data_IF_032936365478
#
_entry.id   IF_032936365478
#
_cell.length_a   1.000
_cell.length_b   1.000
_cell.length_c   1.000
_cell.angle_alpha   90.00
_cell.angle_beta   90.00
_cell.angle_gamma   90.00
#
_symmetry.space_group_name_H-M   'P 1'
#
loop_
_entity.id
_entity.type
_entity.pdbx_description
1 polymer ?
#
# COMPACT_ATOMS: atom_id res chain seq x y z
N UNK A 1 -13.89 -7.95 29.21
CA UNK A 1 -13.30 -9.01 28.08
C UNK A 1 -11.73 -8.28 28.45
N UNK A 2 -10.49 -9.10 29.35
CA UNK A 2 -9.38 -8.08 28.15
C UNK A 2 -9.25 -9.27 26.73
N UNK A 3 -8.42 -8.12 25.99
CA UNK A 3 -7.84 -8.43 24.91
C UNK A 3 -6.74 -9.60 25.23
N UNK A 4 -7.11 -10.68 24.51
CA UNK A 4 -6.03 -11.83 24.78
C UNK A 4 -5.30 -11.95 23.29
N UNK A 5 -5.07 -11.76 22.50
CA UNK A 5 -4.57 -11.29 21.11
C UNK A 5 -2.88 -11.34 21.30
N UNK A 6 -2.26 -12.75 20.63
CA UNK A 6 -1.17 -12.98 21.08
C UNK A 6 -0.03 -11.69 20.78
N UNK A 7 -0.25 -11.49 18.85
CA UNK A 7 -0.14 -10.48 18.36
C UNK A 7 0.04 -9.07 18.71
N UNK A 8 -0.84 -8.76 19.80
CA UNK A 8 -0.66 -7.54 20.00
C UNK A 8 0.06 -7.68 21.61
N UNK A 9 -0.31 -8.48 22.23
CA UNK A 9 1.01 -8.85 23.70
C UNK A 9 2.50 -8.84 23.08
N UNK A 10 2.36 -9.28 21.95
CA UNK A 10 3.62 -9.54 21.16
C UNK A 10 4.41 -8.58 20.67
N UNK A 11 3.56 -7.03 20.23
CA UNK A 11 4.35 -5.86 19.69
C UNK A 11 4.20 -5.34 20.74
N UNK A 12 3.34 -5.17 21.85
CA UNK A 12 3.39 -4.39 22.87
C UNK A 12 4.91 -4.39 23.53
N UNK A 13 5.61 -5.43 23.39
CA UNK A 13 6.49 -5.64 24.48
C UNK A 13 8.16 -5.48 23.51
N UNK A 14 7.88 -4.81 22.14
CA UNK A 14 8.59 -4.16 21.29
C UNK A 14 8.47 -2.76 20.93
N UNK A 15 9.74 -1.66 20.66
CA UNK A 15 9.66 -0.45 20.44
C UNK A 15 9.70 -0.17 19.18
N UNK A 16 10.21 -1.01 18.12
CA UNK A 16 10.21 -0.75 16.92
C UNK A 16 9.03 -0.90 15.98
N UNK A 17 8.20 -1.23 16.34
CA UNK A 17 6.95 -1.16 15.63
C UNK A 17 5.32 -0.22 16.39
N UNK A 18 5.48 0.62 15.67
CA UNK A 18 4.55 1.65 16.36
C UNK A 18 3.21 1.72 15.47
N UNK A 19 1.96 1.52 16.66
CA UNK A 19 0.28 1.22 16.17
C UNK A 19 -0.28 2.56 16.46
N UNK A 20 -0.84 2.63 15.45
CA UNK A 20 -1.79 4.48 15.65
C UNK A 20 -2.50 3.91 17.01
N UNK A 21 -2.84 4.17 17.92
CA UNK A 21 -3.43 3.73 19.24
C UNK A 21 -4.63 3.64 18.95
N UNK A 22 -5.13 4.36 18.22
CA UNK A 22 -7.10 4.30 17.97
C UNK A 22 -6.97 3.07 17.23
N UNK A 23 -6.15 2.19 16.54
CA UNK A 23 -5.98 0.56 16.38
C UNK A 23 -6.53 0.02 16.88
N UNK A 24 -5.93 0.19 18.11
CA UNK A 24 -6.09 -0.52 19.29
C UNK A 24 -7.21 -0.78 20.21
N UNK A 25 -7.89 -0.36 19.67
CA UNK A 25 -9.92 -0.56 20.28
C UNK A 25 -10.39 -1.25 19.48
N UNK A 26 -10.25 -2.45 19.80
CA UNK A 26 -10.97 -3.76 19.21
C UNK A 26 -12.47 -3.50 19.55
N UNK A 27 -13.15 -3.10 20.18
CA UNK A 27 -14.73 -3.02 20.85
C UNK A 27 -15.04 -2.00 20.04
N UNK A 28 -14.73 -1.13 19.49
CA UNK A 28 -14.83 -0.01 18.40
C UNK A 28 -14.07 -0.17 17.44
N UNK A 29 -13.83 -1.21 16.57
CA UNK A 29 -12.75 -1.40 15.10
C UNK A 29 -13.21 0.00 14.40
N UNK A 30 -12.02 0.68 13.70
CA UNK A 30 -11.67 1.84 12.93
C UNK A 30 -12.27 0.84 11.50
N UNK A 31 -13.11 1.18 10.82
CA UNK A 31 -13.41 1.19 9.28
C UNK A 31 -12.72 2.07 8.28
N UNK A 32 -12.22 1.68 7.15
CA UNK A 32 -11.16 2.76 6.96
C UNK A 32 -10.08 2.25 5.96
N UNK A 33 -8.84 3.19 6.00
CA UNK A 33 -7.30 3.19 5.02
C UNK A 33 -6.78 3.26 6.65
N UNK A 34 -5.76 2.26 6.02
CA UNK A 34 -4.45 2.33 6.91
C UNK A 34 -3.13 2.12 6.23
N UNK A 35 -2.04 3.02 6.18
CA UNK A 35 -0.81 2.35 5.59
C UNK A 35 0.40 1.96 6.85
N UNK A 36 1.24 1.13 6.11
CA UNK A 36 2.16 0.51 6.69
C UNK A 36 3.71 1.36 6.15
N UNK A 37 4.34 2.02 7.09
CA UNK A 37 5.26 2.68 6.78
C UNK A 37 6.94 2.05 7.56
N UNK A 38 7.95 2.36 6.64
CA UNK A 38 9.51 1.72 7.73
C UNK A 38 10.16 3.26 7.79
N UNK A 39 10.99 3.19 8.53
CA UNK A 39 12.06 3.82 8.59
C UNK A 39 13.66 3.40 8.81
N UNK A 40 14.38 3.63 7.79
CA UNK A 40 15.27 2.40 8.23
C UNK A 40 17.05 3.10 7.19
N UNK A 41 18.10 2.69 7.42
CA UNK A 41 18.69 3.34 5.84
C UNK A 41 18.96 3.25 4.97
N UNK A 42 18.12 1.85 4.36
CA UNK A 42 17.78 1.99 2.98
C UNK A 42 16.68 3.11 2.48
N UNK A 43 15.57 3.44 3.13
CA UNK A 43 14.95 4.21 2.96
C UNK A 43 15.48 5.56 3.09
N UNK A 44 16.33 6.24 2.79
CA UNK A 44 16.97 7.63 2.87
C UNK A 44 15.67 9.14 3.03
N UNK A 45 15.83 9.10 3.88
CA UNK A 45 15.23 10.18 4.45
C UNK A 45 14.27 10.59 6.05
N UNK A 46 14.48 12.33 5.97
CA UNK A 46 13.66 12.16 7.06
C UNK A 46 12.11 11.54 7.55
N UNK A 47 11.58 11.42 6.64
CA UNK A 47 9.73 11.08 6.32
C UNK A 47 10.09 9.26 6.23
N UNK A 48 8.72 8.98 6.88
CA UNK A 48 8.58 7.94 6.93
C UNK A 48 8.45 7.23 5.29
N UNK A 49 8.68 5.77 4.65
CA UNK A 49 8.59 5.53 3.43
C UNK A 49 7.46 4.28 3.57
N UNK A 50 6.31 4.96 2.38
CA UNK A 50 5.42 3.98 2.36
C UNK A 50 5.57 2.33 1.63
N UNK A 51 5.22 1.46 2.56
CA UNK A 51 5.42 0.12 1.84
C UNK A 51 4.23 -0.49 1.24
N UNK A 52 3.17 -0.22 2.08
CA UNK A 52 1.79 -0.59 1.69
C UNK A 52 0.55 -0.16 2.14
N UNK A 53 -0.47 0.41 1.36
CA UNK A 53 -1.76 1.23 1.88
C UNK A 53 -2.87 -0.11 1.91
N UNK A 54 -3.78 -0.21 3.17
CA UNK A 54 -4.79 -0.97 3.12
C UNK A 54 -6.32 -0.36 3.58
N UNK A 55 -7.15 -1.05 3.16
CA UNK A 55 -8.60 -0.83 3.64
C UNK A 55 -9.02 -1.99 4.46
N UNK A 56 -9.95 -1.43 5.27
CA UNK A 56 -10.49 -2.95 6.21
C UNK A 56 -11.90 -2.58 6.39
N UNK A 57 -13.01 -3.04 6.95
CA UNK A 57 -13.89 -2.44 7.67
C UNK A 57 -13.60 -3.18 9.29
N UNK A 58 -12.48 -3.76 9.42
CA UNK A 58 -11.82 -3.58 10.40
C UNK A 58 -10.83 -3.07 10.55
N UNK A 59 -9.81 -2.17 11.24
CA UNK A 59 -8.37 -2.35 10.62
C UNK A 59 -7.65 -2.87 11.87
N UNK A 60 -8.20 -2.95 12.66
CA UNK A 60 -7.55 -3.87 14.07
C UNK A 60 -7.80 -5.12 13.75
N UNK A 61 -9.02 -5.84 12.80
CA UNK A 61 -8.61 -7.05 12.49
C UNK A 61 -7.57 -7.53 11.18
N UNK A 62 -7.54 -6.70 10.42
CA UNK A 62 -6.36 -6.79 9.37
C UNK A 62 -5.06 -6.41 10.14
N UNK A 63 -5.01 -5.92 11.59
CA UNK A 63 -3.57 -5.69 12.06
C UNK A 63 -3.32 -7.31 12.53
N UNK A 64 -4.24 -8.00 13.61
CA UNK A 64 -4.12 -8.76 14.44
C UNK A 64 -5.05 -9.95 14.31
N UNK A 65 -5.67 -10.58 13.41
CA UNK A 65 -5.89 -11.36 13.00
C UNK A 65 -4.79 -12.76 13.08
N UNK A 66 -5.01 -13.84 13.84
CA UNK A 66 -4.16 -14.51 14.13
C UNK A 66 -3.24 -15.27 12.69
N UNK A 67 -4.09 -15.09 11.80
CA UNK A 67 -3.68 -16.07 10.16
C UNK A 67 -3.26 -15.25 9.57
N UNK A 68 -4.03 -14.16 9.30
CA UNK A 68 -4.00 -13.15 8.41
C UNK A 68 -3.44 -11.49 8.49
N UNK A 69 -3.43 -11.28 9.80
CA UNK A 69 -3.30 -10.23 10.15
C UNK A 69 -1.97 -9.59 9.59
N UNK A 70 -1.50 -8.61 9.61
CA UNK A 70 -0.35 -7.95 9.27
C UNK A 70 0.93 -8.34 10.53
N UNK A 71 0.12 -8.10 11.71
CA UNK A 71 1.36 -7.99 13.04
C UNK A 71 1.50 -9.24 13.28
N UNK A 72 0.15 -9.88 13.10
CA UNK A 72 0.78 -11.57 13.25
C UNK A 72 1.91 -12.39 12.25
N UNK A 73 1.55 -12.12 10.64
CA UNK A 73 2.35 -12.23 9.67
C UNK A 73 3.92 -11.82 10.15
N UNK A 74 3.87 -10.55 10.08
CA UNK A 74 5.19 -9.74 11.05
C UNK A 74 6.04 -10.72 11.73
N UNK A 75 5.22 -10.89 13.12
CA UNK A 75 5.77 -11.76 14.50
C UNK A 75 6.54 -12.98 13.55
N UNK A 76 5.37 -13.68 13.10
CA UNK A 76 5.58 -14.82 12.45
C UNK A 76 6.59 -15.05 11.07
N UNK A 77 7.17 -14.15 10.58
CA UNK A 77 7.76 -14.02 9.72
C UNK A 77 7.62 -14.05 8.08
N UNK A 78 6.32 -13.84 7.92
CA UNK A 78 5.45 -15.01 7.03
C UNK A 78 4.87 -13.44 6.13
N UNK A 79 5.11 -12.40 6.33
CA UNK A 79 4.65 -11.31 5.74
C UNK A 79 4.96 -11.17 4.15
N UNK A 80 4.07 -10.65 3.28
CA UNK A 80 4.75 -11.08 1.81
C UNK A 80 5.75 -9.41 1.58
N UNK A 81 5.40 -8.96 2.35
CA UNK A 81 6.61 -7.57 2.04
C UNK A 81 7.78 -8.03 2.92
N UNK A 82 8.78 -8.52 2.28
CA UNK A 82 10.09 -8.75 3.30
C UNK A 82 10.75 -7.66 4.41
N UNK A 83 10.96 -6.37 4.06
CA UNK A 83 11.62 -5.71 5.29
C UNK A 83 10.96 -5.92 6.25
N UNK A 84 9.60 -5.73 6.33
CA UNK A 84 8.53 -6.23 7.42
C UNK A 84 9.04 -7.47 7.94
N UNK A 85 9.35 -9.10 7.66
CA UNK A 85 9.60 -10.03 8.20
C UNK A 85 10.75 -9.36 9.08
N UNK A 86 11.32 -8.20 8.41
CA UNK A 86 13.28 -8.26 9.33
C UNK A 86 12.77 -7.25 10.31
N UNK A 87 12.07 -6.52 10.53
CA UNK A 87 11.55 -5.71 11.67
C UNK A 87 11.25 -6.37 12.93
N UNK A 88 10.97 -7.94 12.83
CA UNK A 88 10.57 -8.59 14.10
C UNK A 88 12.08 -9.09 14.72
N UNK A 89 13.15 -8.59 13.85
CA UNK A 89 14.62 -9.15 14.50
C UNK A 89 15.08 -7.77 15.43
N UNK A 90 15.04 -6.95 14.24
CA UNK A 90 15.94 -5.40 13.87
C UNK A 90 15.51 -4.33 14.15
N UNK A 91 15.88 -3.72 15.39
CA UNK A 91 15.12 -2.55 15.99
C UNK A 91 15.80 -1.87 15.63
N UNK A 92 16.46 -1.49 14.64
CA UNK A 92 16.69 -0.79 13.67
C UNK A 92 15.83 -0.56 12.29
N UNK A 93 15.18 -1.09 12.31
CA UNK A 93 13.80 -1.08 11.51
C UNK A 93 12.73 -0.62 11.89
N UNK A 94 12.47 0.85 12.22
CA UNK A 94 10.96 1.21 12.81
C UNK A 94 9.71 1.44 11.51
N UNK A 95 8.75 0.33 12.26
CA UNK A 95 7.94 0.30 11.26
C UNK A 95 6.57 0.98 12.06
N UNK A 96 5.91 1.84 11.36
CA UNK A 96 4.50 2.51 11.89
C UNK A 96 3.65 1.89 11.01
N UNK A 97 1.94 1.90 11.81
CA UNK A 97 1.11 1.31 10.76
C UNK A 97 0.13 3.07 11.51
N UNK A 98 -0.38 3.70 10.53
CA UNK A 98 -1.09 4.62 11.03
C UNK A 98 -2.19 4.61 10.06
N UNK A 99 -3.51 4.94 10.84
CA UNK A 99 -4.75 5.39 10.39
C UNK A 99 -4.91 6.37 9.15
N UNK A 100 -5.04 6.29 7.97
CA UNK A 100 -4.48 7.38 6.95
C UNK A 100 -6.30 8.26 6.86
N UNK A 101 -7.28 7.40 6.95
CA UNK A 101 -8.81 8.20 6.72
C UNK A 101 -9.92 6.88 7.26
N UNK A 102 -10.64 7.51 7.77
CA UNK A 102 -12.12 6.70 8.29
C UNK A 102 -13.17 6.80 7.70
N UNK A 103 -13.61 5.61 7.16
CA UNK A 103 -14.74 5.92 6.20
C UNK A 103 -15.63 4.82 6.60
N UNK A 104 -16.91 5.87 7.44
CA UNK A 104 -17.71 5.45 8.15
C UNK A 104 -18.89 4.47 7.23
N UNK A 105 -19.66 3.96 7.21
CA UNK A 105 -20.66 3.08 6.63
C UNK A 105 -21.90 4.21 6.74
N UNK A 106 -22.68 4.56 5.30
CA UNK A 106 -23.78 5.63 6.16
C UNK A 106 -24.89 5.24 5.79
N UNK A 107 -24.77 3.84 5.27
CA UNK A 107 -26.09 2.59 5.01
C UNK A 107 -27.20 3.19 4.06
N UNK A 108 -26.81 4.45 3.41
CA UNK A 108 -28.01 4.75 2.51
C UNK A 108 -27.76 4.03 0.95
N UNK A 109 -26.98 3.28 0.94
CA UNK A 109 -27.11 1.79 -0.11
C UNK A 109 -25.58 1.34 -0.24
N UNK A 110 -25.78 -0.15 0.07
CA UNK A 110 -24.33 -1.06 0.06
C UNK A 110 -23.16 -1.03 -0.67
N UNK A 111 -24.17 -0.82 -2.38
CA UNK A 111 -22.80 -0.79 -2.94
C UNK A 111 -21.71 0.40 -3.09
N UNK A 112 -22.99 1.58 -2.53
CA UNK A 112 -21.99 3.03 -2.46
C UNK A 112 -21.38 3.09 -1.28
N UNK A 113 -21.25 2.19 0.16
CA UNK A 113 -20.62 2.09 0.61
C UNK A 113 -19.25 1.30 0.76
N UNK A 114 -19.16 0.06 -0.25
CA UNK A 114 -18.19 -0.40 -0.97
C UNK A 114 -17.33 0.49 -1.46
N UNK A 115 -17.89 1.51 -2.80
CA UNK A 115 -17.26 1.81 -3.48
C UNK A 115 -16.98 3.11 -2.75
N UNK A 116 -17.01 3.50 -1.76
CA UNK A 116 -16.35 4.80 -0.78
C UNK A 116 -15.13 4.52 -0.28
N UNK A 117 -15.29 2.78 0.21
CA UNK A 117 -13.70 2.49 0.87
C UNK A 117 -12.88 1.91 0.12
N UNK A 118 -13.54 1.47 -1.32
CA UNK A 118 -12.41 1.31 -2.45
C UNK A 118 -11.79 2.33 -3.17
N UNK A 119 -12.38 3.56 -3.25
CA UNK A 119 -12.24 4.88 -3.02
C UNK A 119 -11.10 5.55 -2.74
N UNK A 120 -11.53 5.84 -1.72
CA UNK A 120 -10.27 6.05 -0.52
C UNK A 120 -9.17 5.20 -0.61
N UNK A 121 -9.02 4.37 -0.71
CA UNK A 121 -7.74 3.60 -0.76
C UNK A 121 -7.06 3.39 -1.94
N UNK A 122 -7.68 3.60 -2.72
CA UNK A 122 -7.16 3.95 -4.37
C UNK A 122 -6.49 5.67 -4.53
N UNK A 123 -7.12 6.60 -4.04
CA UNK A 123 -6.86 7.87 -3.80
C UNK A 123 -5.21 7.59 -3.13
N UNK A 124 -5.20 6.86 -1.45
CA UNK A 124 -3.79 7.29 -1.07
C UNK A 124 -3.06 6.58 -1.74
N UNK A 125 -3.46 5.14 -2.43
CA UNK A 125 -1.82 4.67 -2.86
C UNK A 125 -1.54 5.40 -4.12
N UNK A 126 -2.45 5.89 -5.11
CA UNK A 126 -2.22 7.03 -5.90
C UNK A 126 -1.32 8.52 -5.33
N UNK A 127 -1.63 9.05 -4.02
CA UNK A 127 -0.61 10.07 -3.34
C UNK A 127 0.66 9.55 -3.20
N UNK A 128 0.67 8.06 -2.55
CA UNK A 128 1.91 7.69 -2.09
C UNK A 128 3.02 7.31 -3.58
N UNK A 129 1.85 6.99 -4.40
CA UNK A 129 2.93 6.53 -5.84
C UNK A 129 3.53 7.47 -6.30
N UNK A 130 2.33 8.45 -6.53
CA UNK A 130 2.75 10.30 -7.15
C UNK A 130 4.50 10.73 -6.30
N UNK A 131 4.77 10.17 -5.36
CA UNK A 131 5.83 10.03 -4.82
C UNK A 131 7.36 8.92 -4.24
N UNK A 132 7.13 8.45 -5.88
CA UNK A 132 7.93 7.20 -5.77
C UNK A 132 7.21 5.87 -4.33
N UNK A 133 6.30 6.32 -3.53
CA UNK A 133 6.35 4.69 -2.57
C UNK A 133 5.11 4.25 -2.65
N UNK A 134 5.16 3.18 -2.15
CA UNK A 134 4.01 2.29 -2.49
C UNK A 134 4.25 1.43 -3.64
N UNK A 135 5.26 1.49 -4.70
CA UNK A 135 5.26 1.57 -6.14
C UNK A 135 5.02 -0.24 -6.38
N UNK A 136 4.95 -1.11 -5.46
CA UNK A 136 4.16 -2.49 -5.55
C UNK A 136 3.29 -2.74 -5.84
N UNK A 137 1.89 -1.75 -5.32
CA UNK A 137 0.86 -1.67 -5.30
C UNK A 137 -0.05 -1.14 -6.54
N UNK A 138 -1.16 -2.41 -6.69
CA UNK A 138 -1.95 -2.22 -7.63
C UNK A 138 -3.39 -2.55 -7.92
N UNK A 139 -3.88 -2.23 -7.88
CA UNK A 139 -5.66 -1.37 -7.56
C UNK A 139 -6.75 -3.37 -7.60
N UNK A 140 -7.28 -3.89 -6.90
CA UNK A 140 -7.69 -4.82 -7.09
C UNK A 140 -8.48 -5.22 -7.53
N UNK A 141 -9.04 -5.92 -8.28
CA UNK A 141 -10.05 -6.60 -9.66
C UNK A 141 -9.24 -6.73 -10.74
N UNK A 142 -9.34 -7.03 -12.00
CA UNK A 142 -8.77 -7.38 -13.22
C UNK A 142 -8.22 -6.05 -13.79
N UNK A 143 -6.22 -6.63 -13.57
CA UNK A 143 -5.16 -5.42 -13.94
C UNK A 143 -4.84 -6.52 -15.01
N UNK A 144 -4.32 -5.33 -16.13
CA UNK A 144 -3.06 -5.61 -16.95
C UNK A 144 -1.92 -6.62 -16.27
N UNK A 145 -1.01 -7.77 -16.98
CA UNK A 145 -0.10 -8.17 -16.13
C UNK A 145 1.44 -7.34 -16.34
N UNK A 146 2.07 -7.67 -15.75
CA UNK A 146 3.35 -6.49 -15.96
C UNK A 146 4.15 -6.32 -17.32
N UNK A 147 3.98 -7.92 -17.76
CA UNK A 147 4.51 -8.48 -19.13
C UNK A 147 3.50 -7.58 -19.89
N UNK A 148 2.87 -7.68 -20.30
CA UNK A 148 1.77 -7.12 -21.28
C UNK A 148 1.97 -5.64 -21.19
N UNK A 149 1.76 -4.87 -19.91
CA UNK A 149 2.03 -3.85 -19.99
C UNK A 149 3.71 -3.45 -20.73
N UNK A 150 4.96 -3.99 -20.45
CA UNK A 150 6.46 -3.46 -20.69
C UNK A 150 5.65 -3.83 -22.18
N UNK A 151 5.11 -4.95 -23.11
CA UNK A 151 4.79 -4.91 -24.43
C UNK A 151 4.36 -3.82 -25.21
N UNK A 152 3.35 -3.33 -24.55
CA UNK A 152 2.20 -2.07 -24.71
C UNK A 152 3.32 -0.96 -24.99
N UNK A 153 3.92 -0.98 -23.73
CA UNK A 153 5.16 0.57 -23.88
C UNK A 153 6.37 0.70 -24.53
N UNK A 154 6.39 -0.74 -25.31
CA UNK A 154 7.42 -1.09 -26.39
C UNK A 154 6.91 -0.72 -27.40
N UNK A 155 5.82 -1.38 -27.94
CA UNK A 155 5.21 -0.93 -29.20
C UNK A 155 4.55 0.47 -29.79
N UNK A 156 4.53 1.47 -28.48
CA UNK A 156 3.47 2.76 -28.26
C UNK A 156 5.43 3.44 -28.73
N UNK A 157 6.73 3.05 -28.09
CA UNK A 157 7.91 3.34 -28.46
C UNK A 157 8.56 3.80 -30.23
N UNK A 158 8.06 2.56 -30.36
CA UNK A 158 8.37 2.15 -31.70
C UNK A 158 7.14 2.92 -32.63
N UNK A 159 6.11 3.25 -32.26
CA UNK A 159 4.98 3.85 -33.33
C UNK A 159 5.52 5.34 -33.16
N UNK A 160 5.90 5.91 -32.21
CA UNK A 160 6.18 7.36 -31.80
C UNK A 160 7.48 7.65 -32.94
N UNK A 161 8.61 6.46 -32.49
CA UNK A 161 10.26 6.52 -33.05
C UNK A 161 9.51 6.29 -35.40
N UNK A 162 8.34 6.39 -35.66
CA UNK A 162 8.56 5.41 -36.92
C UNK A 162 7.55 6.86 -37.59
N UNK A 163 6.75 7.42 -36.32
CA UNK A 163 6.18 8.65 -36.82
C UNK A 163 7.48 10.21 -36.83
N UNK A 164 8.11 10.10 -36.13
CA UNK A 164 9.10 11.07 -36.38
C UNK A 164 9.71 10.90 -37.38
N UNK A 165 10.29 9.74 -37.82
CA UNK A 165 10.87 9.70 -39.17
C UNK A 165 9.75 9.74 -39.96
N UNK A 166 8.66 9.61 -40.01
CA UNK A 166 7.67 10.24 -41.59
C UNK A 166 7.53 11.43 -41.45
N UNK A 167 7.31 12.45 -40.40
CA UNK A 167 7.79 13.45 -40.45
C UNK A 167 8.65 14.34 -40.78
N UNK A 168 10.02 13.59 -40.79
CA UNK A 168 11.55 13.92 -40.94
C UNK A 168 11.97 14.00 -42.69
N UNK A 169 11.28 12.52 -43.08
CA UNK A 169 11.02 12.17 -44.30
C UNK A 169 10.47 13.28 -45.42
N UNK A 170 8.98 13.78 -44.95
CA UNK A 170 7.97 14.99 -45.90
C UNK A 170 8.73 16.28 -45.22
N UNK A 171 9.28 16.41 -44.56
CA UNK A 171 9.94 17.84 -44.63
C UNK A 171 10.87 18.10 -45.63
N UNK A 172 12.15 16.77 -46.24
CA UNK A 172 13.16 17.24 -46.95
C UNK A 172 12.43 16.98 -48.10
N UNK A 173 11.20 16.55 -48.39
CA UNK A 173 10.95 16.13 -49.83
C UNK A 173 9.97 17.75 -50.46
N UNK A 174 9.70 18.43 -49.15
CA UNK A 174 8.48 19.72 -49.83
C UNK A 174 9.87 20.94 -49.96
N UNK A 175 11.54 20.71 -49.79
CA UNK A 175 12.64 21.52 -49.92
C UNK A 175 13.41 21.47 -51.38
N UNK A 176 12.80 20.28 -52.19
CA UNK A 176 13.63 20.06 -53.10
C UNK A 176 12.41 20.66 -54.66
#
# INVERSE_FOLDING_TARGET
MENNNESLKWVNKISNIKIDSRILDYKIPIRGIYAIFVKNEDFKGENKYCLYVGRSVSIYGRMFDSNDGHIAKIRDKRHFINVLNKASDQDNIEVFIEVLEEVPLVYNNYYKDMQRLASAENYYINKYQSIDQCLNQVPEGSKMSKEEWENKKRTNVECLLKNDKGKLNSQITNVL
#
